data_IF_869182881697
#
_entry.id   IF_869182881697
#
_cell.length_a   1.000
_cell.length_b   1.000
_cell.length_c   1.000
_cell.angle_alpha   90.00
_cell.angle_beta   90.00
_cell.angle_gamma   90.00
#
_symmetry.space_group_name_H-M   'P 1'
#
loop_
_entity.id
_entity.type
_entity.pdbx_description
1 polymer ?
#
# COMPACT_ATOMS: atom_id res chain seq x y z
N UNK A 1 43.74 4.78 -16.60
CA UNK A 1 42.69 4.44 -15.14
C UNK A 1 41.63 5.61 -14.70
N UNK A 2 41.84 6.85 -15.42
CA UNK A 2 40.56 7.06 -15.43
C UNK A 2 39.31 7.03 -16.10
N UNK A 3 39.08 6.00 -17.31
CA UNK A 3 38.29 5.15 -17.79
C UNK A 3 37.60 4.22 -17.10
N UNK A 4 38.15 3.58 -16.21
CA UNK A 4 37.80 2.25 -14.90
C UNK A 4 36.66 3.27 -14.57
N UNK A 5 36.98 4.02 -13.79
CA UNK A 5 36.56 4.88 -12.47
C UNK A 5 35.09 5.40 -12.89
N UNK A 6 34.79 6.04 -14.00
CA UNK A 6 33.81 5.99 -14.71
C UNK A 6 32.71 5.17 -14.66
N UNK A 7 33.14 3.93 -14.74
CA UNK A 7 32.55 2.63 -15.38
C UNK A 7 32.32 2.25 -13.63
N UNK A 8 33.15 2.18 -12.62
CA UNK A 8 32.65 1.55 -11.39
C UNK A 8 31.63 3.05 -10.76
N UNK A 9 31.45 4.06 -11.23
CA UNK A 9 30.96 5.11 -10.66
C UNK A 9 29.11 4.75 -11.50
N UNK A 10 29.53 4.26 -12.69
CA UNK A 10 27.94 4.38 -13.33
C UNK A 10 27.65 3.14 -12.90
N UNK A 11 28.12 1.97 -12.80
CA UNK A 11 27.50 0.73 -12.42
C UNK A 11 27.11 1.11 -10.87
N UNK A 12 27.46 1.76 -9.81
CA UNK A 12 27.63 2.18 -8.23
C UNK A 12 26.10 2.99 -9.17
N UNK A 13 26.12 3.68 -9.47
CA UNK A 13 24.55 4.48 -9.73
C UNK A 13 23.54 3.76 -10.43
N UNK A 14 24.04 2.81 -11.20
CA UNK A 14 22.67 1.83 -11.72
C UNK A 14 22.30 0.75 -10.83
N UNK A 15 22.95 0.97 -9.59
CA UNK A 15 22.42 -0.06 -8.25
C UNK A 15 21.57 0.44 -7.65
N UNK A 16 21.84 2.07 -7.92
CA UNK A 16 20.67 2.98 -6.71
C UNK A 16 19.62 3.40 -7.53
N UNK A 17 19.15 3.09 -8.57
CA UNK A 17 17.92 2.68 -8.91
C UNK A 17 16.69 1.62 -8.67
N UNK A 18 15.93 1.74 -7.81
CA UNK A 18 14.79 1.23 -7.29
C UNK A 18 14.91 -0.12 -6.83
N UNK A 19 15.06 -0.31 -5.60
CA UNK A 19 14.64 -1.62 -5.13
C UNK A 19 12.88 -2.12 -5.38
N UNK A 20 12.96 -2.31 -6.45
CA UNK A 20 11.61 -2.59 -7.50
C UNK A 20 10.92 -4.14 -6.24
N UNK A 21 9.70 -4.02 -4.85
CA UNK A 21 9.12 -4.91 -4.47
C UNK A 21 8.34 -5.27 -5.69
N UNK A 22 8.41 -6.05 -6.93
CA UNK A 22 7.30 -5.76 -7.82
C UNK A 22 5.95 -6.63 -7.87
N UNK A 23 4.95 -6.51 -8.46
CA UNK A 23 3.51 -7.33 -8.15
C UNK A 23 3.69 -8.59 -7.31
N UNK A 24 2.57 -8.47 -6.42
CA UNK A 24 2.26 -9.66 -5.75
C UNK A 24 0.88 -9.95 -5.52
N UNK A 25 0.75 -10.78 -6.13
CA UNK A 25 -0.55 -12.04 -6.29
C UNK A 25 -0.72 -12.60 -5.04
N UNK A 26 -2.11 -12.64 -5.00
CA UNK A 26 -2.73 -13.29 -3.58
C UNK A 26 -1.98 -14.57 -2.74
N UNK A 27 -1.91 -14.33 -2.16
CA UNK A 27 -0.77 -15.26 -1.14
C UNK A 27 0.55 -14.84 -1.20
N UNK A 28 0.93 -14.20 -2.52
CA UNK A 28 2.57 -13.78 -2.09
C UNK A 28 3.45 -12.88 -1.23
N UNK A 29 4.45 -12.80 -0.64
CA UNK A 29 4.58 -11.95 -0.04
C UNK A 29 6.35 -11.52 -0.90
N UNK A 30 6.18 -10.17 -0.36
CA UNK A 30 7.77 -9.41 -0.30
C UNK A 30 8.52 -8.55 0.56
N UNK A 31 9.58 -8.46 0.38
CA UNK A 31 9.99 -7.78 1.39
C UNK A 31 10.82 -6.19 0.66
N UNK A 32 10.68 -5.06 1.65
CA UNK A 32 11.60 -3.94 1.30
C UNK A 32 12.77 -4.10 2.83
N UNK A 33 13.82 -3.77 2.43
CA UNK A 33 14.93 -3.57 3.58
C UNK A 33 15.36 -2.33 3.62
N UNK A 34 15.28 -1.44 4.67
CA UNK A 34 16.02 -0.11 5.03
C UNK A 34 15.13 0.96 3.99
N UNK A 35 14.28 0.63 2.96
CA UNK A 35 13.26 1.36 3.17
C UNK A 35 12.80 2.98 3.74
N UNK A 36 13.61 4.32 3.00
CA UNK A 36 12.89 5.44 2.82
C UNK A 36 11.48 5.24 2.71
N UNK A 37 10.93 4.85 1.91
CA UNK A 37 9.40 4.56 1.62
C UNK A 37 8.87 3.78 0.97
N UNK A 38 7.85 3.03 0.93
CA UNK A 38 7.00 1.78 0.73
C UNK A 38 6.02 2.64 0.14
N UNK A 39 5.30 2.52 -0.86
CA UNK A 39 4.12 2.62 -1.57
C UNK A 39 3.59 1.32 -2.51
N UNK A 40 2.40 1.06 -2.15
CA UNK A 40 1.48 0.05 -2.19
C UNK A 40 0.13 0.73 -2.49
N UNK A 41 0.25 0.09 -4.37
CA UNK A 41 -1.00 0.69 -5.59
C UNK A 41 -1.16 -0.50 -5.61
N UNK A 42 -3.15 -0.90 -5.62
CA UNK A 42 -4.06 -1.87 -6.38
C UNK A 42 -4.12 -1.03 -7.99
N UNK A 43 -3.80 -1.80 -9.11
CA UNK A 43 -4.25 -1.14 -10.24
C UNK A 43 -5.55 -2.04 -10.39
N UNK A 44 -6.39 -2.12 -9.24
CA UNK A 44 -7.50 -3.01 -9.50
C UNK A 44 -8.57 -2.88 -10.70
N UNK A 45 -8.71 -3.98 -10.80
CA UNK A 45 -9.89 -4.39 -12.10
C UNK A 45 -11.11 -3.55 -11.55
N UNK A 46 -11.94 -3.31 -12.53
CA UNK A 46 -13.30 -2.48 -12.30
C UNK A 46 -14.54 -3.74 -11.13
N UNK A 47 -14.80 -3.18 -10.37
CA UNK A 47 -15.89 -4.00 -9.56
C UNK A 47 -17.00 -4.86 -10.40
N UNK A 48 -16.72 -6.20 -10.20
CA UNK A 48 -17.59 -7.05 -10.90
C UNK A 48 -18.31 -8.13 -9.73
N UNK A 49 -19.35 -8.23 -10.08
CA UNK A 49 -20.50 -8.42 -9.47
C UNK A 49 -21.66 -9.98 -10.36
N UNK A 50 -20.98 -10.72 -10.81
CA UNK A 50 -21.15 -11.59 -11.72
C UNK A 50 -21.56 -13.20 -10.92
N UNK A 51 -21.13 -13.12 -9.38
CA UNK A 51 -21.85 -14.61 -8.28
C UNK A 51 -23.17 -14.80 -8.72
N UNK A 52 -23.67 -15.38 -8.68
CA UNK A 52 -25.16 -16.02 -8.90
C UNK A 52 -26.43 -15.51 -7.36
N UNK A 53 -25.30 -14.82 -6.57
CA UNK A 53 -26.49 -13.78 -5.96
C UNK A 53 -26.03 -12.54 -5.80
N UNK A 54 -25.46 -12.13 -7.33
CA UNK A 54 -25.23 -10.67 -7.62
C UNK A 54 -24.09 -9.98 -6.19
N UNK A 55 -23.52 -10.84 -5.78
CA UNK A 55 -22.12 -10.44 -4.68
C UNK A 55 -20.98 -9.48 -5.39
N UNK A 56 -19.88 -9.41 -5.10
CA UNK A 56 -19.21 -8.79 -6.06
C UNK A 56 -17.82 -10.52 -6.00
N UNK A 57 -17.61 -11.02 -7.34
CA UNK A 57 -16.10 -11.54 -7.64
C UNK A 57 -15.30 -11.29 -7.49
N UNK A 58 -14.80 -9.88 -7.07
CA UNK A 58 -13.50 -10.08 -6.91
C UNK A 58 -14.01 -8.94 -5.80
N UNK A 59 -13.11 -8.47 -5.13
CA UNK A 59 -13.16 -7.36 -3.81
C UNK A 59 -13.12 -5.70 -4.32
N UNK A 60 -13.97 -5.81 -5.19
CA UNK A 60 -14.68 -4.42 -5.75
C UNK A 60 -13.34 -3.77 -6.22
N UNK A 61 -12.91 -4.13 -7.07
CA UNK A 61 -11.69 -3.74 -7.24
C UNK A 61 -10.72 -3.34 -6.07
N UNK A 62 -10.41 -3.46 -4.99
CA UNK A 62 -9.70 -3.09 -3.61
C UNK A 62 -8.37 -4.27 -3.39
N UNK A 63 -7.70 -3.75 -2.66
CA UNK A 63 -6.73 -4.61 -1.92
C UNK A 63 -6.37 -5.11 -0.93
N UNK A 64 -5.82 -5.87 -0.40
CA UNK A 64 -5.90 -5.99 1.20
C UNK A 64 -4.48 -6.69 1.15
N UNK A 65 -3.77 -6.06 2.49
CA UNK A 65 -2.11 -6.67 2.53
C UNK A 65 -2.18 -6.65 4.51
N UNK A 66 -1.39 -7.56 4.66
CA UNK A 66 -0.70 -7.74 5.76
C UNK A 66 1.09 -7.38 5.91
N UNK A 67 1.16 -5.87 6.58
CA UNK A 67 2.44 -5.48 6.57
C UNK A 67 3.09 -5.60 8.25
N UNK A 68 4.14 -6.81 8.17
CA UNK A 68 5.01 -6.83 9.87
C UNK A 68 6.62 -5.92 9.06
N UNK A 69 6.31 -5.26 10.47
CA UNK A 69 7.81 -4.57 10.22
C UNK A 69 8.69 -5.05 11.25
N UNK A 70 9.99 -4.89 11.35
CA UNK A 70 11.25 -5.23 12.33
C UNK A 70 11.04 -4.10 13.08
N UNK A 71 11.29 -2.89 12.88
CA UNK A 71 11.93 -1.34 13.99
C UNK A 71 10.77 -1.59 14.71
N UNK A 72 9.65 -2.27 15.00
CA UNK A 72 8.62 -2.09 16.09
C UNK A 72 7.97 -3.36 16.27
N UNK A 73 8.30 -4.59 15.64
CA UNK A 73 7.99 -5.91 15.97
C UNK A 73 5.87 -5.64 15.67
N UNK A 74 5.35 -5.07 15.03
CA UNK A 74 3.84 -4.47 14.51
C UNK A 74 3.82 -5.69 13.13
N UNK A 75 2.62 -5.64 13.05
CA UNK A 75 1.73 -6.27 11.91
C UNK A 75 0.32 -5.38 12.16
N UNK A 76 0.43 -4.47 10.52
CA UNK A 76 -0.57 -3.93 10.53
C UNK A 76 -1.50 -4.14 9.21
N UNK A 77 -2.58 -4.28 9.12
CA UNK A 77 -3.71 -4.55 8.02
C UNK A 77 -3.84 -3.27 7.04
N UNK A 78 -3.87 -3.67 5.99
CA UNK A 78 -4.00 -1.97 4.90
C UNK A 78 -4.88 -2.92 3.57
N UNK A 79 -6.04 -1.89 3.83
CA UNK A 79 -7.26 -2.12 2.47
C UNK A 79 -7.15 -0.73 1.85
N UNK A 80 -6.61 -1.03 0.32
CA UNK A 80 -6.57 -0.15 -0.59
C UNK A 80 -8.28 -0.36 -0.92
N UNK A 81 -9.28 0.65 -1.30
CA UNK A 81 -10.30 0.38 -2.30
C UNK A 81 -10.86 1.19 -2.86
N UNK A 82 -10.27 1.64 -4.05
CA UNK A 82 -11.00 3.19 -4.91
C UNK A 82 -12.60 3.10 -4.97
N UNK A 83 -13.17 1.59 -5.11
CA UNK A 83 -14.47 1.43 -5.16
C UNK A 83 -15.21 1.84 -4.07
N UNK A 84 -14.89 1.58 -2.91
CA UNK A 84 -15.20 1.59 -1.64
C UNK A 84 -16.00 3.26 -1.50
N UNK A 85 -17.38 3.68 -1.45
CA UNK A 85 -17.85 5.12 -0.50
C UNK A 85 -17.80 4.53 0.80
N UNK A 86 -17.16 5.57 1.40
CA UNK A 86 -17.29 5.94 2.99
C UNK A 86 -17.96 7.10 3.62
N UNK A 87 -18.54 7.91 2.22
CA UNK A 87 -19.08 8.92 2.51
C UNK A 87 -20.38 8.43 3.56
N UNK A 88 -21.15 9.91 4.12
CA UNK A 88 -22.13 9.77 5.17
C UNK A 88 -23.23 9.67 4.41
N UNK A 89 -24.38 9.02 4.64
CA UNK A 89 -25.71 8.87 3.85
C UNK A 89 -26.62 10.18 4.26
N UNK A 90 -25.68 11.06 4.00
CA UNK A 90 -26.19 12.72 4.14
C UNK A 90 -27.17 12.64 3.00
N UNK A 91 -27.36 11.87 2.15
CA UNK A 91 -28.23 11.51 0.41
C UNK A 91 -29.67 11.57 0.79
N UNK A 92 -30.09 10.21 2.04
CA UNK A 92 -31.76 10.21 1.97
C UNK A 92 -32.08 10.88 2.94
N UNK A 93 -31.62 11.79 4.12
CA UNK A 93 -31.94 12.72 4.93
C UNK A 93 -31.93 14.04 4.39
N UNK A 94 -31.00 14.30 3.61
CA UNK A 94 -30.89 15.64 2.81
C UNK A 94 -30.04 16.74 4.32
N UNK A 95 -29.19 16.11 4.68
CA UNK A 95 -28.30 16.94 5.95
C UNK A 95 -29.43 17.06 7.35
N UNK A 96 -30.50 16.73 7.30
CA UNK A 96 -31.79 16.65 8.22
C UNK A 96 -31.13 16.81 9.73
N UNK A 97 -30.58 15.96 9.81
CA UNK A 97 -29.21 15.49 11.49
C UNK A 97 -28.80 16.60 11.44
N UNK A 98 -28.65 17.59 10.68
CA UNK A 98 -27.37 18.75 10.71
C UNK A 98 -25.98 17.80 10.99
N UNK A 99 -25.91 16.83 10.58
CA UNK A 99 -24.04 16.47 10.48
C UNK A 99 -23.87 17.07 8.78
N UNK A 100 -22.81 17.64 8.69
CA UNK A 100 -22.00 17.55 7.34
C UNK A 100 -21.69 16.38 7.07
N UNK A 101 -21.54 16.39 5.35
CA UNK A 101 -20.73 15.17 5.14
C UNK A 101 -19.43 15.15 5.12
N UNK A 102 -19.53 13.93 5.41
CA UNK A 102 -18.33 13.31 6.03
C UNK A 102 -17.67 11.94 5.78
N UNK A 103 -16.08 11.72 5.07
CA UNK A 103 -15.60 10.38 4.60
C UNK A 103 -15.55 10.80 2.72
N UNK A 104 -15.38 9.89 2.30
CA UNK A 104 -15.03 10.05 0.73
C UNK A 104 -14.90 8.61 0.33
N UNK A 105 -14.78 8.30 -0.70
CA UNK A 105 -13.96 7.15 -1.69
C UNK A 105 -12.93 6.90 -0.91
N UNK A 106 -12.48 5.49 -1.22
CA UNK A 106 -11.36 4.74 -0.87
C UNK A 106 -10.07 5.41 -1.78
N UNK A 107 -9.03 4.35 -1.13
CA UNK A 107 -7.90 5.10 -1.79
C UNK A 107 -7.34 3.91 -2.17
N UNK A 108 -6.50 4.07 -3.49
CA UNK A 108 -6.16 3.23 -4.58
C UNK A 108 -4.81 2.84 -3.96
N UNK A 109 -4.36 3.65 -3.47
CA UNK A 109 -2.60 4.01 -3.04
C UNK A 109 -2.29 4.32 -1.89
N UNK A 110 -1.22 3.99 -0.80
CA UNK A 110 -0.64 4.37 -0.15
C UNK A 110 0.76 4.61 0.25
N UNK A 111 1.14 5.72 0.81
CA UNK A 111 2.82 5.28 0.75
C UNK A 111 2.68 5.71 2.40
N UNK A 112 3.64 4.13 2.64
CA UNK A 112 4.70 4.36 4.20
C UNK A 112 5.81 5.00 4.29
N UNK A 113 6.60 5.42 5.37
CA UNK A 113 7.82 6.16 5.01
C UNK A 113 8.22 6.07 6.27
N UNK A 114 9.46 6.10 6.30
CA UNK A 114 10.67 5.37 7.48
C UNK A 114 10.81 7.23 7.99
N UNK A 115 10.56 6.55 9.41
CA UNK A 115 10.23 7.95 10.68
C UNK A 115 11.67 7.48 11.50
N UNK A 116 12.60 8.85 11.19
CA UNK A 116 14.15 8.58 12.48
C UNK A 116 14.04 8.82 13.37
N UNK A 117 12.55 9.25 14.29
CA UNK A 117 12.38 8.84 15.95
C UNK A 117 11.28 8.43 15.97
N UNK A 118 11.34 7.38 17.60
CA UNK A 118 10.57 6.79 18.25
C UNK A 118 9.57 8.16 18.78
N UNK A 119 8.62 8.33 18.17
CA UNK A 119 8.20 9.90 18.65
C UNK A 119 6.72 8.85 19.02
N UNK A 120 6.78 9.32 20.88
CA UNK A 120 5.48 9.24 21.72
C UNK A 120 4.35 8.27 21.45
N UNK A 121 5.08 6.86 20.70
CA UNK A 121 3.93 6.17 20.30
C UNK A 121 3.37 5.82 19.10
N UNK A 122 3.63 6.78 18.07
CA UNK A 122 3.49 6.76 16.81
C UNK A 122 4.36 6.09 16.01
N UNK A 123 4.40 4.91 16.41
CA UNK A 123 6.04 3.76 15.61
C UNK A 123 4.73 3.07 14.99
N UNK A 124 3.63 2.98 14.35
CA UNK A 124 3.10 2.12 13.75
C UNK A 124 3.16 2.84 11.68
N UNK A 125 3.80 4.43 11.87
CA UNK A 125 4.75 4.67 10.61
C UNK A 125 5.74 4.09 10.25
N UNK A 126 6.97 3.42 11.19
CA UNK A 126 7.93 3.56 10.97
C UNK A 126 8.80 2.04 10.25
N UNK A 127 9.05 2.18 9.25
CA UNK A 127 9.20 1.20 8.23
C UNK A 127 10.65 1.04 8.01
N UNK A 128 11.76 1.78 9.24
CA UNK A 128 13.01 1.07 8.85
C UNK A 128 13.33 -0.27 9.44
N UNK A 129 14.75 -0.52 8.65
CA UNK A 129 14.69 -2.16 8.84
C UNK A 129 13.96 -2.95 7.88
N UNK A 130 13.74 -4.30 8.15
CA UNK A 130 13.05 -5.27 7.34
C UNK A 130 11.53 -5.07 7.35
N UNK A 131 10.85 -4.68 6.42
CA UNK A 131 9.43 -5.02 6.44
C UNK A 131 8.95 -6.15 5.10
N UNK A 132 7.82 -6.85 5.82
CA UNK A 132 7.49 -8.27 4.66
C UNK A 132 6.10 -7.76 4.50
N UNK A 133 5.39 -7.77 3.61
CA UNK A 133 4.24 -7.89 2.80
C UNK A 133 3.94 -8.45 2.04
N UNK A 134 2.43 -8.76 2.63
CA UNK A 134 1.63 -10.20 2.08
C UNK A 134 0.67 -9.84 1.56
N UNK A 135 0.04 -10.12 0.50
CA UNK A 135 -1.08 -9.49 -0.20
C UNK A 135 -2.08 -10.94 0.22
N UNK A 136 -3.50 -10.69 1.40
CA UNK A 136 -4.20 -11.29 1.61
C UNK A 136 -5.58 -11.35 1.19
N UNK A 137 -5.16 -10.46 -0.15
CA UNK A 137 -6.57 -9.97 -0.89
C UNK A 137 -6.62 -11.34 -1.92
N UNK A 138 -7.64 -10.63 -3.27
CA UNK A 138 -7.82 -11.18 -4.00
C UNK A 138 -7.12 -10.81 -5.56
N UNK A 139 -6.98 -9.84 -5.13
CA UNK A 139 -6.09 -8.50 -6.26
C UNK A 139 -4.81 -8.29 -6.26
N UNK A 140 -3.99 -8.29 -7.23
CA UNK A 140 -2.85 -7.99 -7.05
C UNK A 140 -1.93 -6.55 -6.88
N UNK A 141 -1.30 -6.49 -6.25
CA UNK A 141 -0.73 -5.10 -5.59
C UNK A 141 0.88 -4.87 -6.03
N UNK A 142 0.68 -4.01 -6.59
CA UNK A 142 2.25 -3.18 -7.46
C UNK A 142 2.69 -2.85 -5.88
N UNK A 143 4.16 -3.40 -5.16
CA UNK A 143 5.03 -2.57 -4.20
C UNK A 143 5.95 -1.73 -4.58
N UNK A 144 6.19 -0.97 -4.27
CA UNK A 144 7.43 0.06 -4.52
C UNK A 144 8.37 0.26 -3.42
N UNK A 145 9.60 -0.32 -3.22
CA UNK A 145 10.63 0.36 -2.00
C UNK A 145 11.69 1.31 -2.81
N UNK A 146 11.54 2.04 -2.17
CA UNK A 146 12.58 3.45 -2.20
C UNK A 146 13.69 3.79 -1.23
#
# INVERSE_FOLDING_TARGET
MKKIFVLTVAFIAGFALVANAGSISTGQTTKCNDAKSITLETAGPASSSDDKFGYSTNDRGGANVVIWKSSNFTTIPITLGPNDNNDSLNGTDGGKTGLPQRGGMGKHKVTLVSQPEFSRGDSIGDISGLVKITNTGLNAVTVSCN
#
